data_IF_034091386262
#
_entry.id   IF_034091386262
#
_cell.length_a   1.000
_cell.length_b   1.000
_cell.length_c   1.000
_cell.angle_alpha   90.00
_cell.angle_beta   90.00
_cell.angle_gamma   90.00
#
_symmetry.space_group_name_H-M   'P 1'
#
loop_
_entity.id
_entity.type
_entity.pdbx_description
1 polymer ?
#
# COMPACT_ATOMS: atom_id res chain seq x y z
N UNK A 1 -18.08 -32.73 -10.42
CA UNK A 1 -19.13 -31.55 -10.69
C UNK A 1 -19.64 -30.74 -9.50
N UNK A 2 -19.55 -31.05 -8.43
CA UNK A 2 -20.16 -30.41 -6.88
C UNK A 2 -18.55 -29.46 -6.44
N UNK A 3 -17.45 -30.56 -6.93
CA UNK A 3 -16.18 -30.15 -6.17
C UNK A 3 -16.15 -28.68 -7.31
N UNK A 4 -16.03 -28.81 -8.53
CA UNK A 4 -15.53 -27.63 -9.41
C UNK A 4 -16.79 -26.36 -8.98
N UNK A 5 -17.57 -26.40 -8.89
CA UNK A 5 -18.60 -25.68 -7.99
C UNK A 5 -18.26 -24.97 -6.81
N UNK A 6 -17.50 -25.39 -5.77
CA UNK A 6 -17.26 -25.03 -4.86
C UNK A 6 -16.15 -24.72 -4.99
N UNK A 7 -15.18 -25.34 -5.16
CA UNK A 7 -13.81 -24.26 -5.80
C UNK A 7 -13.88 -23.06 -6.67
N UNK A 8 -14.93 -22.79 -7.51
CA UNK A 8 -15.20 -21.31 -8.25
C UNK A 8 -16.28 -20.90 -6.93
N UNK A 9 -16.87 -21.05 -6.20
CA UNK A 9 -17.68 -20.02 -5.30
C UNK A 9 -16.74 -19.43 -4.12
N UNK A 10 -15.75 -20.40 -4.12
CA UNK A 10 -15.17 -20.14 -3.08
C UNK A 10 -13.45 -19.39 -4.02
N UNK A 11 -13.33 -19.41 -4.90
CA UNK A 11 -12.30 -18.98 -5.66
C UNK A 11 -13.04 -16.97 -5.71
N UNK A 12 -14.56 -16.62 -6.23
CA UNK A 12 -15.34 -15.73 -6.49
C UNK A 12 -15.38 -15.23 -5.28
N UNK A 13 -15.41 -15.88 -3.75
CA UNK A 13 -15.46 -15.17 -2.69
C UNK A 13 -14.45 -14.43 -2.13
N UNK A 14 -13.04 -14.79 -2.41
CA UNK A 14 -12.40 -14.15 -2.37
C UNK A 14 -11.76 -12.94 -3.62
N UNK A 15 -12.00 -13.00 -4.64
CA UNK A 15 -12.24 -12.27 -5.88
C UNK A 15 -12.81 -11.00 -5.22
N UNK A 16 -14.38 -11.10 -4.92
CA UNK A 16 -15.10 -10.15 -4.65
C UNK A 16 -14.59 -9.37 -3.22
N UNK A 17 -14.07 -10.36 -2.29
CA UNK A 17 -13.58 -9.71 -0.81
C UNK A 17 -12.24 -8.58 -0.94
N UNK A 18 -11.59 -9.54 -2.49
CA UNK A 18 -10.32 -8.35 -2.62
C UNK A 18 -10.81 -6.97 -3.14
N UNK A 19 -11.42 -7.03 -4.37
CA UNK A 19 -12.39 -6.10 -4.81
C UNK A 19 -12.75 -5.28 -3.81
N UNK A 20 -13.49 -5.54 -3.02
CA UNK A 20 -14.33 -4.68 -1.46
C UNK A 20 -13.39 -4.34 -0.84
N UNK A 21 -12.00 -4.26 -0.29
CA UNK A 21 -11.02 -4.18 0.01
C UNK A 21 -10.31 -3.04 -0.20
N UNK A 22 -9.61 -3.04 -2.04
CA UNK A 22 -9.44 -2.13 -2.84
C UNK A 22 -10.27 -0.91 -2.80
N UNK A 23 -12.22 -1.25 -2.83
CA UNK A 23 -12.66 -0.33 -3.11
C UNK A 23 -12.27 0.52 -1.88
N UNK A 24 -12.72 -0.20 -0.76
CA UNK A 24 -12.29 0.50 0.71
C UNK A 24 -11.28 1.42 0.74
N UNK A 25 -10.40 0.95 0.36
CA UNK A 25 -9.12 1.52 0.27
C UNK A 25 -9.08 3.15 -0.22
N UNK A 26 -9.79 2.72 -1.69
CA UNK A 26 -9.95 3.87 -2.89
C UNK A 26 -11.21 4.80 -1.56
N UNK A 27 -11.70 4.64 -1.24
CA UNK A 27 -12.46 5.52 -0.07
C UNK A 27 -11.39 6.43 0.79
N UNK A 28 -10.85 5.92 0.98
CA UNK A 28 -9.90 5.89 2.13
C UNK A 28 -8.82 7.27 1.76
N UNK A 29 -8.39 6.75 0.48
CA UNK A 29 -7.40 7.50 -0.26
C UNK A 29 -8.29 9.05 -1.03
N UNK A 30 -9.21 8.75 -1.52
CA UNK A 30 -10.41 9.91 -1.86
C UNK A 30 -10.33 10.86 -0.61
N UNK A 31 -10.70 10.36 0.78
CA UNK A 31 -10.77 11.25 1.73
C UNK A 31 -9.07 11.96 2.27
N UNK A 32 -8.16 11.54 1.97
CA UNK A 32 -7.03 11.15 2.45
C UNK A 32 -6.14 11.72 1.37
N UNK A 33 -6.34 12.51 0.60
CA UNK A 33 -5.52 12.76 -0.66
C UNK A 33 -5.12 14.29 -0.20
N UNK A 34 -5.47 14.80 0.32
CA UNK A 34 -4.48 16.64 0.81
C UNK A 34 -3.76 15.85 1.63
N UNK A 35 -4.12 15.22 2.75
CA UNK A 35 -2.97 14.73 3.82
C UNK A 35 -1.76 14.00 3.44
N UNK A 36 -2.07 13.04 2.32
CA UNK A 36 -1.37 12.51 1.33
C UNK A 36 -0.32 13.11 0.97
N UNK A 37 -0.93 14.11 -0.17
CA UNK A 37 0.05 15.00 -0.86
C UNK A 37 1.10 15.92 0.24
N UNK A 38 0.14 16.79 1.34
CA UNK A 38 1.04 17.68 2.05
C UNK A 38 2.35 16.84 2.46
N UNK A 39 2.23 15.07 3.39
CA UNK A 39 3.37 14.44 3.78
C UNK A 39 4.00 14.22 2.59
N UNK A 40 3.70 14.38 1.08
CA UNK A 40 5.03 14.57 -0.05
C UNK A 40 5.81 15.36 -0.32
N UNK A 41 4.80 16.24 -0.24
CA UNK A 41 5.61 17.84 -0.19
C UNK A 41 6.47 18.20 1.08
N UNK A 42 5.94 18.18 2.39
CA UNK A 42 7.07 17.97 3.32
C UNK A 42 7.87 17.27 3.25
N UNK A 43 8.15 15.57 2.62
CA UNK A 43 9.51 15.23 2.35
C UNK A 43 10.19 15.69 1.33
N UNK A 44 9.35 15.80 -0.03
CA UNK A 44 10.62 16.55 -0.68
C UNK A 44 11.17 18.52 -0.26
N UNK A 45 10.48 18.22 0.39
CA UNK A 45 11.15 20.14 1.10
C UNK A 45 12.26 19.88 1.27
N UNK A 46 12.60 18.53 2.04
CA UNK A 46 14.32 18.31 2.40
C UNK A 46 14.93 16.89 2.41
N UNK A 47 14.11 16.42 1.02
CA UNK A 47 14.85 15.22 0.73
C UNK A 47 14.73 14.43 -0.55
N UNK A 48 14.92 13.68 -1.36
CA UNK A 48 14.94 13.00 -2.41
C UNK A 48 13.87 11.62 -2.13
N UNK A 49 13.17 11.42 -3.20
CA UNK A 49 12.78 10.45 -3.25
C UNK A 49 13.82 8.95 -3.69
N UNK A 50 13.66 7.89 -3.26
CA UNK A 50 14.58 6.63 -4.10
C UNK A 50 13.50 6.45 -5.10
N UNK A 51 14.45 5.89 -6.23
CA UNK A 51 13.83 5.60 -7.59
C UNK A 51 12.30 4.81 -7.20
N UNK A 52 12.44 4.16 -6.83
CA UNK A 52 10.92 3.59 -6.72
C UNK A 52 9.65 4.46 -6.78
N UNK A 53 10.23 4.85 -5.12
CA UNK A 53 8.91 6.02 -4.98
C UNK A 53 8.86 7.76 -5.73
N UNK A 54 10.07 8.15 -6.39
CA UNK A 54 10.02 8.88 -7.26
C UNK A 54 8.96 8.57 -8.71
N UNK A 55 9.19 7.47 -9.13
CA UNK A 55 7.63 7.65 -9.72
C UNK A 55 6.63 7.14 -9.29
N UNK A 56 6.29 5.99 -8.09
CA UNK A 56 4.84 6.05 -7.41
C UNK A 56 4.29 7.29 -7.04
N UNK A 57 4.95 8.22 -6.57
CA UNK A 57 4.05 9.65 -6.22
C UNK A 57 3.31 10.34 -7.06
N UNK A 58 3.61 9.83 -8.38
CA UNK A 58 3.07 10.00 -9.64
C UNK A 58 1.33 9.63 -10.35
N UNK A 59 1.29 8.27 -9.61
CA UNK A 59 0.45 7.36 -10.18
C UNK A 59 -1.05 7.43 -9.44
N UNK A 60 -1.21 8.58 -8.51
CA UNK A 60 -2.30 8.74 -7.41
C UNK A 60 -2.73 7.41 -6.69
N UNK A 61 -3.76 6.72 -6.72
CA UNK A 61 -4.13 6.02 -5.73
C UNK A 61 -3.41 4.73 -6.06
N UNK A 62 -3.16 4.01 -7.11
CA UNK A 62 -2.07 3.04 -7.08
C UNK A 62 -0.78 3.10 -6.66
N UNK A 63 -0.54 4.44 -6.88
CA UNK A 63 1.00 4.46 -6.50
C UNK A 63 0.89 4.93 -5.03
N UNK A 64 -0.13 5.45 -4.06
CA UNK A 64 -0.36 5.81 -2.79
C UNK A 64 0.50 4.32 -2.35
N UNK A 65 -0.04 3.30 -2.35
CA UNK A 65 0.67 1.91 -1.74
C UNK A 65 2.02 1.71 -1.50
N UNK A 66 2.85 1.78 -2.80
CA UNK A 66 4.22 1.56 -2.74
C UNK A 66 4.58 3.03 -2.02
N UNK A 67 4.38 4.40 -1.88
CA UNK A 67 4.75 5.46 -1.02
C UNK A 67 4.36 5.29 0.48
N UNK A 68 3.09 4.78 0.96
CA UNK A 68 2.68 4.66 1.86
C UNK A 68 3.76 3.74 2.48
N UNK A 69 3.87 2.51 1.98
CA UNK A 69 4.76 1.24 2.48
C UNK A 69 6.46 1.99 2.65
N UNK A 70 6.22 2.96 2.02
CA UNK A 70 8.19 3.76 2.11
C UNK A 70 8.02 4.58 3.45
N UNK A 71 6.83 5.44 3.83
CA UNK A 71 6.77 6.27 5.11
C UNK A 71 6.50 5.17 6.19
N UNK A 72 6.07 4.41 5.76
CA UNK A 72 5.77 2.86 7.00
C UNK A 72 7.26 2.52 7.52
N UNK A 73 8.00 1.92 6.55
CA UNK A 73 9.28 1.90 6.77
C UNK A 73 10.15 2.83 7.18
N UNK A 74 10.17 4.31 6.97
CA UNK A 74 10.86 5.38 7.12
C UNK A 74 10.70 5.48 8.59
N UNK A 75 9.42 5.47 9.04
CA UNK A 75 9.22 5.97 10.60
C UNK A 75 9.37 4.61 11.51
N UNK A 76 9.89 3.58 11.12
CA UNK A 76 10.64 2.09 12.06
C UNK A 76 12.26 2.40 11.27
N UNK A 77 12.56 3.24 10.62
CA UNK A 77 14.20 2.85 10.85
C UNK A 77 14.74 1.64 9.73
N UNK A 78 13.58 0.87 8.73
CA UNK A 78 13.72 -0.09 8.28
C UNK A 78 14.03 -0.04 6.70
N UNK A 79 15.18 -1.10 6.47
CA UNK A 79 15.58 -0.99 5.03
C UNK A 79 15.02 -0.54 4.40
N UNK A 80 15.30 0.52 3.66
CA UNK A 80 14.78 0.71 2.01
C UNK A 80 15.33 0.64 1.23
N UNK A 81 14.69 -0.01 -0.35
CA UNK A 81 15.60 -0.45 -1.48
C UNK A 81 16.30 1.03 -1.70
N UNK A 82 16.97 1.09 -2.70
CA UNK A 82 17.78 2.37 -3.23
C UNK A 82 17.73 3.42 -2.60
N UNK A 83 17.98 3.06 -0.96
CA UNK A 83 18.47 3.77 0.37
C UNK A 83 19.57 3.29 0.86
N UNK A 84 20.59 4.14 1.04
CA UNK A 84 21.71 4.07 2.19
C UNK A 84 21.29 3.62 3.41
N UNK A 85 21.65 3.17 4.29
CA UNK A 85 21.53 3.12 6.19
C UNK A 85 21.47 4.17 6.90
N UNK A 86 23.19 4.96 6.06
CA UNK A 86 23.57 6.37 6.64
C UNK A 86 22.80 7.73 6.02
N UNK A 87 21.53 7.53 5.37
CA UNK A 87 20.85 8.47 4.24
C UNK A 87 20.22 9.32 5.87
N UNK A 88 20.35 10.29 5.27
CA UNK A 88 19.84 11.30 6.62
C UNK A 88 18.23 11.44 6.52
N UNK A 89 17.66 11.26 5.34
CA UNK A 89 15.89 11.19 5.77
C UNK A 89 15.14 10.43 6.29
N UNK A 90 16.13 9.33 7.40
CA UNK A 90 15.58 8.36 8.20
C UNK A 90 15.32 9.60 9.40
N UNK A 91 15.83 10.63 9.31
CA UNK A 91 15.62 11.14 10.52
C UNK A 91 14.02 12.01 10.33
N UNK A 92 13.43 11.85 8.97
CA UNK A 92 12.24 12.55 8.74
C UNK A 92 11.26 12.42 9.83
N UNK A 93 11.08 11.23 10.54
CA UNK A 93 9.88 11.59 11.10
C UNK A 93 10.49 11.48 13.13
N UNK A 94 12.05 11.69 13.11
CA UNK A 94 12.43 12.39 14.31
C UNK A 94 11.91 13.68 14.64
N UNK A 95 11.46 14.50 13.68
CA UNK A 95 10.54 16.33 14.28
C UNK A 95 8.91 15.47 14.65
N UNK A 96 9.06 16.29 15.56
CA UNK A 96 7.51 16.26 16.34
C UNK A 96 6.66 16.52 15.69
N UNK A 97 6.61 17.03 14.53
CA UNK A 97 5.58 17.66 13.70
C UNK A 97 5.11 16.80 12.71
N UNK A 98 5.86 16.14 12.60
CA UNK A 98 5.32 14.70 11.60
C UNK A 98 5.20 13.98 12.04
N UNK A 99 3.88 12.96 11.94
CA UNK A 99 3.86 12.02 12.26
C UNK A 99 3.27 10.61 11.21
N UNK A 100 3.80 9.49 11.58
CA UNK A 100 2.85 8.33 10.63
C UNK A 100 1.06 8.62 10.99
N UNK A 101 0.52 8.68 9.93
CA UNK A 101 -0.97 8.90 10.51
C UNK A 101 -1.33 7.55 10.77
N UNK A 102 -2.54 6.86 11.35
CA UNK A 102 -3.20 5.54 11.49
C UNK A 102 -4.03 5.23 9.95
N UNK A 103 -4.05 6.03 9.42
CA UNK A 103 -5.46 5.73 7.79
C UNK A 103 -4.24 5.58 7.03
N UNK A 104 -2.86 5.42 7.20
CA UNK A 104 -1.86 5.03 6.04
C UNK A 104 -1.87 3.51 6.78
N UNK A 105 -1.57 3.11 7.94
CA UNK A 105 -1.85 1.73 7.83
C UNK A 105 -2.61 0.89 7.78
N UNK A 106 -3.94 1.73 7.82
CA UNK A 106 -4.86 1.05 7.40
C UNK A 106 -5.05 0.37 6.09
N UNK A 107 -4.87 2.18 5.47
CA UNK A 107 -4.84 1.57 4.17
C UNK A 107 -3.57 0.33 3.27
N UNK A 108 -2.37 0.02 4.08
CA UNK A 108 -1.59 -0.36 3.46
C UNK A 108 -2.07 -1.51 4.01
N UNK A 109 -2.67 -1.91 4.90
CA UNK A 109 -3.32 -3.18 5.37
C UNK A 109 -4.29 -3.99 4.39
N UNK A 110 -4.85 -2.83 4.50
CA UNK A 110 -5.69 -3.39 2.91
C UNK A 110 -5.69 -3.99 1.65
N UNK A 111 -4.39 -2.96 1.32
CA UNK A 111 -4.30 -3.38 -0.38
C UNK A 111 -3.11 -4.65 0.11
N UNK A 112 -2.40 -5.42 1.42
CA UNK A 112 -1.75 -6.30 1.33
C UNK A 112 -2.53 -7.18 2.06
N UNK A 113 -3.76 -7.33 2.15
CA UNK A 113 -5.38 -8.33 2.62
C UNK A 113 -5.77 -8.62 1.44
N UNK A 114 -5.71 -7.67 0.46
CA UNK A 114 -6.73 -7.49 -0.85
C UNK A 114 -5.60 -8.35 -1.80
N UNK A 115 -4.02 -8.37 -2.26
CA UNK A 115 -3.22 -9.39 -2.24
C UNK A 115 -3.59 -10.14 -1.82
N UNK A 116 -3.07 -10.23 -1.02
CA UNK A 116 -3.34 -12.11 -0.64
C UNK A 116 -4.87 -13.34 -0.79
N UNK A 117 -5.78 -12.00 -0.90
CA UNK A 117 -7.22 -12.56 -1.11
C UNK A 117 -6.73 -13.17 -2.77
N UNK A 118 -6.61 -11.94 -3.75
CA UNK A 118 -6.36 -12.23 -5.07
C UNK A 118 -5.08 -13.37 -5.67
N UNK A 119 -4.23 -13.54 -4.22
CA UNK A 119 -3.14 -14.93 -5.06
C UNK A 119 -4.42 -16.30 -4.38
N UNK A 120 -5.07 -15.90 -3.66
CA UNK A 120 -5.82 -17.47 -3.10
C UNK A 120 -6.85 -17.61 -4.38
N UNK A 121 -7.76 -16.50 -5.27
CA UNK A 121 -8.36 -16.65 -5.92
C UNK A 121 -8.18 -16.78 -7.13
N UNK A 122 -6.89 -17.00 -7.53
CA UNK A 122 -6.07 -17.36 -8.86
C UNK A 122 -5.43 -18.65 -8.24
N UNK A 123 -5.30 -18.60 -7.36
CA UNK A 123 -4.53 -20.23 -7.26
C UNK A 123 -6.02 -20.96 -7.20
N UNK A 124 -7.09 -20.75 -6.57
CA UNK A 124 -8.93 -21.60 -7.24
C UNK A 124 -8.61 -21.39 -8.32
N UNK A 125 -8.89 -20.70 -8.85
CA UNK A 125 -9.09 -20.61 -10.38
C UNK A 125 -8.50 -21.02 -11.32
N UNK A 126 -6.65 -21.63 -10.90
CA UNK A 126 -5.79 -22.41 -11.64
C UNK A 126 -6.19 -23.82 -11.45
N UNK A 127 -7.07 -24.53 -10.23
CA UNK A 127 -7.54 -25.26 -10.03
C UNK A 127 -9.22 -26.26 -10.57
N UNK A 128 -9.21 -25.26 -11.38
CA UNK A 128 -10.41 -25.68 -12.45
C UNK A 128 -10.13 -25.87 -13.79
N UNK A 129 -10.80 -26.96 -14.21
CA UNK A 129 -10.83 -27.71 -14.98
C UNK A 129 -10.96 -26.97 -16.47
#
# INVERSE_FOLDING_TARGET
>A
MITNKIIASLGLYFALSGSAMIFLSFLIYAVKIKDYYDLIACYKKRFQFPVPSSFHHMIGFFGAFIVIRFFIKLSHKKNILFMRHDDPAYSFFDDTDIQLKTWMRIYFYLWLTATVFFIFAVALGLLLP
#
